data_IF_917427961299
#
_entry.id   IF_917427961299
#
_cell.length_a   1.000
_cell.length_b   1.000
_cell.length_c   1.000
_cell.angle_alpha   90.00
_cell.angle_beta   90.00
_cell.angle_gamma   90.00
#
_symmetry.space_group_name_H-M   'P 1'
#
loop_
_entity.id
_entity.type
_entity.pdbx_description
1 polymer ?
#
# COMPACT_ATOMS: atom_id res chain seq x y z
N UNK A 1 -8.30 24.55 31.59
CA UNK A 1 -8.84 24.73 30.38
C UNK A 1 -8.55 23.31 29.59
N UNK A 2 -9.91 22.36 29.76
CA UNK A 2 -9.57 21.04 28.68
C UNK A 2 -9.81 21.59 27.09
N UNK A 3 -9.10 21.87 26.43
CA UNK A 3 -9.39 21.91 24.92
C UNK A 3 -10.58 20.83 24.35
N UNK A 4 -11.44 21.67 24.01
CA UNK A 4 -12.42 21.11 22.97
C UNK A 4 -12.18 20.15 22.16
N UNK A 5 -12.36 19.29 21.84
CA UNK A 5 -12.17 18.12 20.67
C UNK A 5 -13.42 18.76 19.81
N UNK A 6 -14.09 19.85 19.67
CA UNK A 6 -14.86 20.19 18.77
C UNK A 6 -14.43 21.10 18.27
N UNK A 7 -14.09 20.85 16.69
CA UNK A 7 -13.83 22.33 15.49
C UNK A 7 -14.85 22.73 15.01
N UNK A 8 -15.19 24.36 15.21
CA UNK A 8 -15.86 24.96 14.19
C UNK A 8 -15.45 25.53 13.13
N UNK A 9 -15.67 24.67 11.63
CA UNK A 9 -15.35 25.16 10.50
C UNK A 9 -15.49 23.86 9.46
N UNK A 10 -14.83 23.09 9.88
CA UNK A 10 -14.65 21.69 8.63
C UNK A 10 -14.68 20.44 9.37
N UNK A 11 -15.27 19.66 8.77
CA UNK A 11 -15.31 17.94 9.07
C UNK A 11 -13.97 17.71 8.83
N UNK A 12 -13.98 16.51 9.90
CA UNK A 12 -12.71 15.28 9.58
C UNK A 12 -12.56 15.59 8.71
N UNK A 13 -13.04 15.04 7.69
CA UNK A 13 -12.96 14.48 6.24
C UNK A 13 -11.67 15.83 5.39
N UNK A 14 -12.54 17.22 5.65
CA UNK A 14 -11.78 18.43 5.26
C UNK A 14 -10.62 18.51 5.34
N UNK A 15 -10.06 18.51 6.87
CA UNK A 15 -8.78 17.87 8.24
C UNK A 15 -8.14 17.39 7.09
N UNK A 16 -8.24 15.59 6.76
CA UNK A 16 -7.57 14.68 5.98
C UNK A 16 -7.52 15.40 4.63
N UNK A 17 -8.18 16.06 4.01
CA UNK A 17 -7.68 15.92 2.83
C UNK A 17 -6.89 17.46 2.93
N UNK A 18 -6.95 17.83 3.49
CA UNK A 18 -5.86 19.42 3.85
C UNK A 18 -4.54 19.35 3.00
N UNK A 19 -3.96 17.99 3.13
CA UNK A 19 -2.80 17.64 2.75
C UNK A 19 -2.79 17.63 1.25
N UNK A 20 -3.90 17.84 0.42
CA UNK A 20 -3.83 17.38 -1.29
C UNK A 20 -4.07 19.52 -1.63
N UNK A 21 -2.73 19.42 -2.26
CA UNK A 21 -2.76 20.69 -2.91
C UNK A 21 -3.90 21.05 -3.87
N UNK A 22 -5.10 21.81 -3.74
CA UNK A 22 -5.87 22.19 -4.79
C UNK A 22 -5.89 22.34 -6.43
N UNK A 23 -4.97 23.55 -5.93
CA UNK A 23 -4.48 24.04 -7.35
C UNK A 23 -3.04 23.25 -8.37
N UNK A 24 -2.67 22.31 -7.33
CA UNK A 24 -1.40 20.97 -7.86
C UNK A 24 -2.67 20.14 -8.96
N UNK A 25 -3.62 19.43 -7.96
CA UNK A 25 -4.26 18.55 -8.04
C UNK A 25 -5.14 19.32 -9.78
N UNK A 26 -5.65 20.14 -10.13
CA UNK A 26 -6.09 20.83 -10.90
C UNK A 26 -5.15 21.31 -12.07
N UNK A 27 -4.14 21.27 -11.89
CA UNK A 27 -3.41 21.36 -13.17
C UNK A 27 -2.77 19.59 -13.35
N UNK A 28 -2.60 18.69 -12.85
CA UNK A 28 -2.41 17.16 -12.64
C UNK A 28 -3.83 16.70 -14.12
N UNK A 29 -4.95 17.17 -13.59
CA UNK A 29 -5.99 17.20 -13.64
C UNK A 29 -5.91 17.71 -15.33
N UNK A 30 -6.07 18.98 -15.67
CA UNK A 30 -5.56 19.65 -16.97
C UNK A 30 -4.61 19.02 -17.89
N UNK A 31 -3.22 18.35 -17.14
CA UNK A 31 -2.25 17.98 -17.83
C UNK A 31 -2.95 16.55 -18.52
N UNK A 32 -3.44 15.89 -18.16
CA UNK A 32 -4.22 14.55 -18.45
C UNK A 32 -5.69 14.66 -18.96
N UNK A 33 -5.93 15.56 -19.13
CA UNK A 33 -7.18 16.08 -19.87
C UNK A 33 -8.70 15.97 -19.29
N UNK A 34 -8.73 16.08 -18.60
CA UNK A 34 -9.47 15.90 -17.61
C UNK A 34 -10.61 16.89 -17.08
N UNK A 35 -9.60 17.96 -17.21
CA UNK A 35 -10.79 19.50 -17.01
C UNK A 35 -11.40 19.53 -18.69
N UNK A 36 -11.33 19.15 -19.89
CA UNK A 36 -11.80 19.62 -21.32
C UNK A 36 -13.06 19.53 -20.94
N UNK A 37 -14.08 20.68 -21.55
CA UNK A 37 -15.82 20.60 -21.59
C UNK A 37 -15.88 20.39 -20.38
N UNK A 38 -15.29 20.98 -19.37
CA UNK A 38 -15.95 20.22 -17.93
C UNK A 38 -16.85 21.84 -17.42
N UNK A 39 -18.22 21.57 -16.94
CA UNK A 39 -18.39 23.08 -16.43
C UNK A 39 -18.62 23.31 -14.81
N UNK A 40 -18.85 22.03 -14.27
CA UNK A 40 -18.83 21.61 -13.14
C UNK A 40 -18.37 20.45 -11.83
N UNK A 41 -18.50 19.78 -12.42
CA UNK A 41 -17.70 18.19 -12.54
C UNK A 41 -16.10 18.21 -12.11
N UNK A 42 -15.12 18.82 -12.28
CA UNK A 42 -14.13 18.77 -11.79
C UNK A 42 -13.48 17.63 -11.53
N UNK A 43 -11.83 17.60 -11.88
CA UNK A 43 -11.00 16.53 -11.71
C UNK A 43 -10.70 16.19 -9.97
N UNK A 44 -10.57 17.73 -9.39
CA UNK A 44 -10.80 17.55 -7.87
C UNK A 44 -12.01 17.31 -7.10
N UNK A 45 -12.97 17.45 -7.81
CA UNK A 45 -14.20 17.45 -7.01
C UNK A 45 -14.71 15.47 -7.07
N UNK A 46 -13.75 15.08 -8.35
CA UNK A 46 -13.66 13.71 -8.74
C UNK A 46 -13.38 12.91 -7.78
N UNK A 47 -12.11 13.35 -7.58
CA UNK A 47 -10.99 12.16 -6.69
C UNK A 47 -11.78 12.73 -5.24
N UNK A 48 -11.92 13.84 -5.01
CA UNK A 48 -12.51 14.00 -3.03
C UNK A 48 -14.45 12.99 -3.08
N UNK A 49 -14.98 12.85 -4.16
CA UNK A 49 -15.80 12.19 -4.12
C UNK A 49 -15.39 10.83 -3.67
N UNK A 50 -14.72 10.09 -4.97
CA UNK A 50 -14.11 8.81 -5.39
C UNK A 50 -13.52 8.38 -3.67
N UNK A 51 -12.59 9.35 -3.03
CA UNK A 51 -11.48 9.05 -1.61
C UNK A 51 -12.62 9.23 -0.39
N UNK A 52 -13.78 9.83 -0.47
CA UNK A 52 -14.84 9.58 0.22
C UNK A 52 -15.46 8.21 -0.05
N UNK A 53 -15.92 8.16 -1.25
CA UNK A 53 -16.31 6.74 -1.48
C UNK A 53 -15.56 5.35 -0.94
N UNK A 54 -14.22 5.21 -1.13
CA UNK A 54 -13.56 4.42 -0.65
C UNK A 54 -13.40 4.31 0.64
N UNK A 55 -13.28 5.61 1.19
CA UNK A 55 -12.57 5.39 2.85
C UNK A 55 -14.20 5.01 3.63
N UNK A 56 -15.08 5.33 2.86
CA UNK A 56 -16.66 5.05 3.83
C UNK A 56 -17.13 3.82 3.57
N UNK A 57 -16.34 3.37 2.26
CA UNK A 57 -16.23 1.83 1.42
C UNK A 57 -17.72 1.23 1.20
N UNK A 58 -18.47 2.58 0.52
CA UNK A 58 -19.69 1.94 -0.32
C UNK A 58 -19.25 1.58 -1.37
N UNK A 59 -20.61 0.32 -1.79
CA UNK A 59 -20.03 -0.86 -2.40
C UNK A 59 -20.95 -0.41 -3.99
N UNK A 60 -21.59 0.62 -4.06
CA UNK A 60 -22.13 1.10 -5.17
C UNK A 60 -22.36 2.51 -5.72
N UNK A 61 -21.97 3.39 -6.76
CA UNK A 61 -22.26 4.84 -7.38
C UNK A 61 -23.80 5.26 -6.68
N UNK A 62 -24.99 4.22 -6.18
CA UNK A 62 -26.01 4.84 -5.68
C UNK A 62 -25.98 5.28 -4.19
N UNK A 63 -25.15 4.41 -3.34
CA UNK A 63 -24.58 4.71 -2.64
C UNK A 63 -24.04 6.20 -1.92
N UNK A 64 -22.86 6.01 -2.81
CA UNK A 64 -22.01 7.58 -3.06
C UNK A 64 -23.20 8.67 -2.76
N UNK A 65 -23.84 8.57 -4.19
CA UNK A 65 -24.86 9.71 -4.15
C UNK A 65 -26.10 9.98 -2.98
N UNK A 66 -26.24 8.80 -2.43
CA UNK A 66 -27.00 8.75 -1.30
C UNK A 66 -26.62 9.36 0.33
N UNK A 67 -25.73 9.19 0.04
CA UNK A 67 -25.07 9.81 1.35
C UNK A 67 -24.08 10.51 1.06
N UNK A 68 -23.41 11.40 -0.29
CA UNK A 68 -23.28 12.62 -0.23
C UNK A 68 -24.85 13.89 -0.26
N UNK A 69 -25.93 13.16 -0.52
CA UNK A 69 -27.19 14.00 -0.58
C UNK A 69 -27.45 13.95 1.12
N UNK A 70 -27.31 12.68 1.30
CA UNK A 70 -27.69 12.88 3.39
C UNK A 70 -26.38 14.33 3.85
N UNK A 71 -25.05 14.40 3.51
CA UNK A 71 -24.28 15.36 4.18
C UNK A 71 -23.88 16.69 2.95
N UNK A 72 -25.42 16.98 2.31
CA UNK A 72 -25.28 18.17 1.25
C UNK A 72 -24.63 19.48 2.09
N UNK A 73 -24.96 19.79 3.43
CA UNK A 73 -24.73 20.61 4.03
C UNK A 73 -23.08 20.67 4.29
N UNK A 74 -22.75 19.71 4.63
CA UNK A 74 -21.57 19.35 5.19
C UNK A 74 -20.09 19.44 4.02
N UNK A 75 -20.67 18.85 2.66
CA UNK A 75 -19.92 19.05 1.48
C UNK A 75 -18.90 20.09 0.98
N UNK A 76 -20.24 21.65 1.50
CA UNK A 76 -19.48 23.09 1.08
C UNK A 76 -18.60 23.12 1.64
N UNK A 77 -18.02 22.77 2.91
CA UNK A 77 -16.61 23.08 3.64
C UNK A 77 -15.76 22.40 3.49
N UNK A 78 -15.80 21.31 2.15
CA UNK A 78 -14.71 20.25 1.81
C UNK A 78 -14.66 21.01 0.01
N UNK A 79 -15.19 22.25 -0.32
CA UNK A 79 -14.99 22.41 -1.75
C UNK A 79 -15.87 21.48 -2.92
N UNK A 80 -17.07 20.95 -2.45
CA UNK A 80 -17.78 20.30 -3.11
C UNK A 80 -19.40 21.36 -3.17
N UNK A 81 -19.95 22.09 -4.09
CA UNK A 81 -20.97 22.57 -4.00
C UNK A 81 -22.16 22.41 -4.70
N UNK A 82 -21.60 20.84 -5.20
CA UNK A 82 -22.90 19.84 -5.80
C UNK A 82 -23.20 18.35 -5.79
N UNK A 83 -23.83 17.72 -5.57
CA UNK A 83 -24.04 16.55 -5.20
C UNK A 83 -23.74 15.66 -6.61
N UNK A 84 -22.51 15.04 -7.43
CA UNK A 84 -23.02 14.42 -8.27
C UNK A 84 -23.70 13.25 -8.31
N UNK A 85 -24.69 13.70 -9.89
CA UNK A 85 -25.38 12.04 -9.91
C UNK A 85 -24.43 11.05 -10.51
N UNK A 86 -25.24 10.03 -10.20
CA UNK A 86 -24.40 8.62 -10.46
C UNK A 86 -24.02 8.24 -11.95
N UNK A 87 -24.98 9.07 -12.74
CA UNK A 87 -24.78 9.25 -14.73
C UNK A 87 -23.16 9.69 -14.55
N UNK A 88 -23.24 11.01 -13.80
CA UNK A 88 -21.93 11.91 -13.65
C UNK A 88 -20.96 10.89 -13.25
N UNK A 89 -20.70 10.36 -12.16
CA UNK A 89 -20.06 9.53 -11.96
C UNK A 89 -19.39 8.68 -12.56
N UNK A 90 -20.27 7.91 -13.24
CA UNK A 90 -20.23 6.59 -13.63
C UNK A 90 -19.04 7.35 -15.22
N UNK A 91 -19.48 8.25 -16.02
CA UNK A 91 -19.13 8.95 -16.94
C UNK A 91 -17.71 9.62 -16.72
N UNK A 92 -17.57 9.97 -15.41
CA UNK A 92 -16.33 10.82 -15.04
C UNK A 92 -15.39 9.54 -15.09
N UNK A 93 -15.78 7.91 -14.22
CA UNK A 93 -14.79 7.05 -14.20
C UNK A 93 -14.57 6.38 -15.32
N UNK A 94 -15.66 6.53 -16.37
CA UNK A 94 -15.39 5.77 -17.74
C UNK A 94 -14.39 6.53 -18.60
N UNK A 95 -14.31 8.23 -18.79
CA UNK A 95 -13.41 9.33 -19.47
C UNK A 95 -12.58 9.83 -19.38
N UNK A 96 -12.61 10.14 -17.78
CA UNK A 96 -10.99 10.58 -16.71
C UNK A 96 -10.17 9.89 -17.19
N UNK A 97 -8.60 10.21 -17.61
CA UNK A 97 -7.78 9.15 -17.41
C UNK A 97 -7.32 8.85 -15.94
N UNK A 98 -7.21 7.30 -16.21
CA UNK A 98 -6.10 6.81 -14.75
C UNK A 98 -5.35 7.26 -14.12
N UNK A 99 -4.27 8.04 -15.28
CA UNK A 99 -2.71 8.34 -14.89
C UNK A 99 -3.53 9.87 -14.53
N UNK A 100 -4.16 10.35 -14.13
CA UNK A 100 -4.62 11.83 -13.23
C UNK A 100 -4.80 10.84 -12.44
N UNK A 101 -5.09 9.88 -11.41
CA UNK A 101 -4.96 9.54 -10.00
C UNK A 101 -3.45 9.24 -10.01
N UNK A 102 -3.01 8.57 -10.79
CA UNK A 102 -1.81 8.10 -10.40
C UNK A 102 -0.74 8.98 -10.61
N UNK A 103 -1.04 10.36 -10.98
CA UNK A 103 -0.16 11.77 -10.92
C UNK A 103 -0.39 12.13 -9.21
N UNK A 104 -1.30 12.02 -8.88
CA UNK A 104 -2.15 13.08 -7.66
C UNK A 104 -1.38 11.48 -6.82
N UNK A 105 -1.23 10.49 -6.86
CA UNK A 105 -0.61 9.45 -5.64
C UNK A 105 0.83 9.89 -5.68
N UNK A 106 1.47 9.70 -7.07
CA UNK A 106 2.61 9.97 -7.06
C UNK A 106 3.34 11.49 -6.41
N UNK A 107 2.57 12.56 -6.63
CA UNK A 107 2.49 13.73 -5.74
C UNK A 107 2.31 13.61 -4.60
N UNK A 108 1.46 13.48 -4.13
CA UNK A 108 1.26 13.28 -2.61
C UNK A 108 2.23 12.38 -1.98
N UNK A 109 2.63 11.49 -2.74
CA UNK A 109 3.91 10.26 -2.12
C UNK A 109 4.92 11.37 -1.89
N UNK A 110 5.58 12.08 -3.34
CA UNK A 110 6.72 12.64 -3.46
C UNK A 110 7.03 13.52 -1.92
N UNK A 111 5.90 14.58 -2.03
CA UNK A 111 5.69 15.29 -1.00
C UNK A 111 5.85 15.45 0.31
N UNK A 112 5.43 13.89 0.52
CA UNK A 112 5.58 13.41 1.60
C UNK A 112 6.76 12.39 2.32
N UNK A 113 7.62 12.14 1.06
CA UNK A 113 8.38 11.17 1.41
C UNK A 113 9.30 11.21 2.59
N UNK A 114 9.92 12.36 3.03
CA UNK A 114 10.42 12.38 4.70
C UNK A 114 9.74 12.25 5.70
N UNK A 115 8.47 12.44 5.94
CA UNK A 115 7.64 12.34 6.91
C UNK A 115 7.22 10.58 7.14
N UNK A 116 7.24 10.03 5.67
CA UNK A 116 6.99 8.74 5.92
C UNK A 116 8.65 7.78 6.13
N UNK A 117 9.63 8.66 5.59
CA UNK A 117 10.91 7.57 6.28
C UNK A 117 11.63 8.25 7.87
N UNK A 118 10.53 9.27 7.80
CA UNK A 118 11.35 9.70 9.50
C UNK A 118 10.64 9.42 10.54
N UNK A 119 9.84 7.87 10.38
CA UNK A 119 9.06 7.69 11.44
C UNK A 119 10.17 6.54 11.96
N UNK A 120 10.57 6.51 12.94
CA UNK A 120 11.30 5.79 14.15
C UNK A 120 10.34 4.61 14.28
N UNK A 121 9.19 4.85 14.54
CA UNK A 121 8.07 3.53 14.67
C UNK A 121 8.41 2.02 13.78
N UNK A 122 8.46 2.34 12.79
CA UNK A 122 8.84 1.38 12.13
C UNK A 122 10.04 1.13 11.38
N UNK A 123 10.78 2.20 11.68
CA UNK A 123 12.07 2.03 10.81
C UNK A 123 13.10 1.17 11.95
N UNK A 124 13.95 -0.23 11.20
CA UNK A 124 15.36 -0.60 12.25
C UNK A 124 16.15 0.69 12.19
N UNK A 125 16.88 0.04 12.95
CA UNK A 125 18.55 0.99 13.32
C UNK A 125 19.39 0.83 11.87
N UNK A 126 19.37 -0.67 11.50
CA UNK A 126 20.08 -0.62 10.69
C UNK A 126 20.19 -0.21 8.82
N UNK A 127 21.69 0.11 8.60
CA UNK A 127 21.05 1.04 7.66
C UNK A 127 20.79 0.53 5.79
N UNK A 128 21.04 -0.47 5.82
CA UNK A 128 20.12 -1.32 4.63
C UNK A 128 18.67 -1.47 4.87
N UNK A 129 18.45 -1.36 5.68
CA UNK A 129 16.46 -0.86 5.66
C UNK A 129 16.49 0.51 4.97
N UNK A 130 17.42 1.38 4.67
CA UNK A 130 17.07 2.42 3.78
C UNK A 130 17.07 2.44 2.60
N UNK A 131 18.10 1.28 2.40
CA UNK A 131 18.39 0.79 0.88
C UNK A 131 17.62 -0.13 0.41
N UNK A 132 16.91 -0.68 1.39
CA UNK A 132 16.10 -1.65 1.22
C UNK A 132 14.66 -1.35 -0.26
N UNK A 133 14.47 -2.26 -1.22
CA UNK A 133 13.42 -2.06 -1.70
C UNK A 133 12.52 -3.45 -2.04
N UNK A 134 11.13 -3.53 -1.91
CA UNK A 134 10.37 -4.82 -1.44
C UNK A 134 9.45 -5.12 -2.77
N UNK A 135 9.85 -5.93 -3.50
CA UNK A 135 9.11 -6.39 -5.28
C UNK A 135 7.94 -7.37 -4.57
N UNK A 136 6.84 -6.97 -4.54
CA UNK A 136 5.84 -7.86 -4.82
C UNK A 136 4.37 -7.95 -5.82
N UNK A 137 3.40 -8.77 -5.94
CA UNK A 137 2.35 -8.54 -6.93
C UNK A 137 1.20 -8.99 -5.89
N UNK A 138 0.18 -8.57 -6.30
CA UNK A 138 -1.32 -9.08 -5.72
C UNK A 138 -2.13 -9.24 -6.63
N UNK A 139 -3.35 -10.14 -6.61
CA UNK A 139 -4.35 -10.22 -7.74
C UNK A 139 -5.55 -9.59 -6.85
N UNK A 140 -6.21 -8.20 -7.70
CA UNK A 140 -7.51 -8.51 -7.11
C UNK A 140 -8.53 -9.04 -8.52
N UNK A 141 -9.34 -10.04 -7.60
CA UNK A 141 -10.37 -11.30 -8.56
C UNK A 141 -11.37 -9.50 -8.79
N UNK A 142 -11.64 -9.37 -9.97
CA UNK A 142 -12.88 -9.13 -10.45
C UNK A 142 -14.35 -10.19 -10.58
N UNK A 143 -15.08 -9.72 -10.84
CA UNK A 143 -16.37 -10.40 -11.20
C UNK A 143 -16.69 -11.22 -12.25
N UNK A 144 -17.09 -12.45 -12.88
CA UNK A 144 -16.64 -13.25 -13.98
C UNK A 144 -17.63 -12.75 -15.51
N UNK A 145 -18.55 -11.51 -15.07
CA UNK A 145 -18.25 -10.87 -16.11
C UNK A 145 -17.80 -9.42 -16.70
N UNK A 146 -16.76 -9.05 -16.40
CA UNK A 146 -16.05 -8.04 -16.06
C UNK A 146 -14.52 -8.98 -17.25
N UNK A 147 -15.11 -9.22 -18.42
CA UNK A 147 -13.86 -9.71 -19.29
C UNK A 147 -13.84 -8.48 -20.15
N UNK A 148 -12.36 -8.01 -20.36
CA UNK A 148 -11.97 -6.87 -21.24
C UNK A 148 -9.79 -6.95 -21.47
N UNK A 149 -9.66 -6.13 -22.41
CA UNK A 149 -8.28 -6.40 -22.80
C UNK A 149 -7.38 -6.33 -21.45
N UNK A 150 -6.68 -7.00 -21.13
CA UNK A 150 -5.44 -6.68 -20.00
C UNK A 150 -6.08 -7.41 -18.50
N UNK A 151 -7.18 -8.19 -18.27
CA UNK A 151 -7.69 -8.87 -17.63
C UNK A 151 -7.78 -10.27 -17.84
N UNK A 152 -6.97 -11.17 -17.14
CA UNK A 152 -6.46 -12.34 -17.41
C UNK A 152 -7.58 -13.59 -16.70
N UNK A 153 -7.26 -14.53 -16.79
CA UNK A 153 -7.93 -16.10 -16.07
C UNK A 153 -7.53 -15.79 -15.09
N UNK A 154 -8.00 -16.51 -13.82
CA UNK A 154 -7.97 -16.72 -12.40
C UNK A 154 -6.57 -17.77 -12.48
N UNK A 155 -5.57 -17.51 -12.17
CA UNK A 155 -4.01 -18.32 -12.28
C UNK A 155 -4.49 -19.83 -12.17
N UNK A 156 -5.12 -19.95 -10.78
CA UNK A 156 -5.48 -21.34 -9.87
C UNK A 156 -6.70 -21.85 -10.64
N UNK A 157 -7.69 -21.88 -10.87
CA UNK A 157 -8.80 -22.00 -11.39
C UNK A 157 -9.08 -22.63 -12.50
N UNK A 158 -8.40 -21.82 -13.46
CA UNK A 158 -8.58 -21.62 -14.78
C UNK A 158 -9.67 -21.23 -15.21
N UNK A 159 -10.42 -21.22 -14.50
CA UNK A 159 -12.01 -20.78 -14.77
C UNK A 159 -11.87 -18.55 -14.89
N UNK A 160 -13.34 -18.16 -16.31
CA UNK A 160 -12.99 -17.05 -16.82
C UNK A 160 -13.34 -16.31 -16.21
N UNK A 161 -12.37 -16.04 -14.67
CA UNK A 161 -12.53 -14.96 -13.64
C UNK A 161 -11.56 -14.09 -14.57
N UNK A 162 -11.97 -12.38 -14.49
CA UNK A 162 -11.03 -11.80 -14.45
C UNK A 162 -10.60 -11.52 -13.41
N UNK A 163 -8.97 -11.07 -13.39
CA UNK A 163 -8.15 -10.88 -12.39
C UNK A 163 -7.50 -9.40 -13.19
N UNK A 164 -7.14 -8.68 -11.94
CA UNK A 164 -5.98 -7.28 -12.31
C UNK A 164 -4.95 -7.57 -11.77
N UNK A 165 -3.66 -7.73 -12.04
CA UNK A 165 -2.56 -7.61 -11.13
C UNK A 165 -2.23 -6.32 -10.94
N UNK A 166 -1.82 -6.31 -9.59
CA UNK A 166 -1.08 -4.72 -9.48
C UNK A 166 0.56 -5.80 -8.62
N UNK A 167 1.23 -5.25 -9.49
CA UNK A 167 2.78 -5.23 -9.14
C UNK A 167 3.09 -3.63 -8.49
N UNK A 168 3.99 -4.26 -7.28
CA UNK A 168 4.24 -3.10 -6.40
C UNK A 168 5.37 -2.93 -5.70
N UNK A 169 6.29 -1.77 -5.90
CA UNK A 169 7.46 -1.28 -5.05
C UNK A 169 7.12 -0.93 -4.11
N UNK A 170 7.99 -1.23 -2.56
CA UNK A 170 7.69 -0.22 -1.66
C UNK A 170 9.18 -0.35 -1.19
N UNK A 171 9.43 1.21 -0.38
CA UNK A 171 10.96 1.26 0.60
C UNK A 171 10.36 0.57 1.82
N UNK A 172 11.41 -0.18 2.24
CA UNK A 172 11.49 -0.62 3.98
C UNK A 172 10.75 0.19 4.58
N UNK A 173 11.51 1.41 4.70
CA UNK A 173 11.79 2.35 5.85
C UNK A 173 10.29 3.19 6.12
N UNK A 174 9.53 3.57 4.29
CA UNK A 174 8.59 4.02 4.36
C UNK A 174 6.98 3.82 4.60
N UNK A 175 7.27 2.38 4.06
CA UNK A 175 5.89 1.17 4.69
C UNK A 175 4.54 1.46 3.61
N UNK A 176 5.06 2.25 2.73
CA UNK A 176 3.89 2.66 1.17
C UNK A 176 4.21 1.85 0.05
N UNK A 177 3.47 2.20 -1.29
CA UNK A 177 3.84 2.04 -2.34
C UNK A 177 4.89 2.68 -3.07
N UNK A 178 5.94 2.58 -3.72
CA UNK A 178 6.66 4.14 -4.42
C UNK A 178 6.43 3.65 -5.76
N UNK A 179 6.31 2.61 -6.42
CA UNK A 179 6.00 2.16 -7.67
C UNK A 179 4.49 1.58 -8.34
N UNK A 180 3.95 1.02 -8.92
CA UNK A 180 2.89 0.54 -9.07
C UNK A 180 2.69 0.37 -10.66
N UNK A 181 1.99 -1.00 -10.89
CA UNK A 181 2.20 -1.18 -12.38
C UNK A 181 0.85 -1.99 -12.61
N UNK A 182 0.02 -2.44 -13.32
CA UNK A 182 -1.35 -3.19 -13.64
C UNK A 182 -0.88 -3.84 -14.92
N UNK A 183 -0.85 -5.34 -14.39
CA UNK A 183 -1.09 -6.14 -15.57
C UNK A 183 -2.71 -7.40 -15.49
N UNK A 184 -2.24 -7.79 -16.54
CA UNK A 184 -3.60 -9.24 -16.46
C UNK A 184 -2.84 -9.66 -15.67
N UNK A 185 -3.82 -10.66 -14.54
CA UNK A 185 -3.80 -11.75 -13.64
C UNK A 185 -2.41 -13.10 -14.11
N UNK A 186 -2.81 -12.89 -15.27
CA UNK A 186 -2.28 -14.66 -16.21
C UNK A 186 -0.79 -13.81 -16.31
N UNK A 187 -0.22 -12.40 -15.96
CA UNK A 187 1.37 -11.74 -16.83
C UNK A 187 1.97 -12.46 -15.57
N UNK A 188 3.49 -13.27 -15.82
CA UNK A 188 4.41 -13.49 -15.42
C UNK A 188 5.11 -12.46 -14.67
N UNK A 189 4.78 -12.43 -13.53
CA UNK A 189 6.15 -11.68 -12.03
C UNK A 189 7.26 -11.00 -12.60
N UNK A 190 7.95 -12.03 -12.95
CA UNK A 190 9.45 -11.76 -13.73
C UNK A 190 9.51 -10.90 -15.08
N UNK A 191 8.68 -10.84 -15.65
CA UNK A 191 8.14 -9.88 -16.83
C UNK A 191 8.51 -8.44 -15.97
N UNK A 192 7.81 -8.10 -14.95
CA UNK A 192 7.64 -7.05 -13.91
C UNK A 192 9.43 -6.61 -13.39
N UNK A 193 9.83 -7.74 -13.16
CA UNK A 193 11.07 -6.99 -12.56
C UNK A 193 11.63 -6.11 -13.68
N UNK A 194 12.14 -4.53 -13.17
CA UNK A 194 12.57 -3.90 -14.51
C UNK A 194 13.96 -2.90 -13.96
N UNK A 195 15.49 -3.72 -13.64
CA UNK A 195 16.61 -3.60 -12.79
C UNK A 195 17.36 -1.70 -13.30
N UNK A 196 16.73 -1.05 -14.58
CA UNK A 196 17.12 0.20 -14.59
C UNK A 196 15.87 1.08 -13.54
N UNK A 197 14.85 0.14 -12.80
CA UNK A 197 14.43 1.21 -12.29
C UNK A 197 14.66 1.41 -10.80
N UNK A 198 16.17 0.69 -10.60
CA UNK A 198 16.46 1.00 -8.94
C UNK A 198 18.56 1.47 -9.55
N UNK A 199 18.62 1.90 -8.38
CA UNK A 199 19.34 3.12 -8.27
C UNK A 199 21.34 2.33 -7.84
N UNK A 200 22.31 2.55 -8.25
CA UNK A 200 23.15 1.78 -7.61
C UNK A 200 23.23 1.83 -5.61
N UNK A 201 23.62 1.21 -5.07
CA UNK A 201 23.69 0.63 -4.00
C UNK A 201 22.39 -0.03 -3.32
N UNK A 202 21.21 -0.16 -4.09
CA UNK A 202 20.00 -0.14 -3.81
C UNK A 202 19.72 -2.14 -3.31
N UNK A 203 19.02 -2.01 -2.40
CA UNK A 203 18.57 -3.81 -2.31
C UNK A 203 17.36 -3.95 -2.36
N UNK A 204 17.52 -5.24 -3.30
CA UNK A 204 15.76 -6.12 -3.60
C UNK A 204 15.71 -6.64 -3.26
N UNK A 205 14.54 -6.87 -2.07
CA UNK A 205 13.92 -7.97 -1.40
C UNK A 205 12.79 -8.65 -2.66
N UNK A 206 12.28 -9.88 -2.90
CA UNK A 206 11.67 -10.25 -3.81
C UNK A 206 11.66 -11.77 -3.76
N UNK A 207 10.19 -12.09 -4.44
CA UNK A 207 9.85 -13.60 -4.22
C UNK A 207 10.61 -14.18 -5.26
N UNK A 208 10.83 -15.80 -5.04
CA UNK A 208 11.06 -16.88 -6.00
C UNK A 208 10.63 -16.41 -7.36
N UNK A 209 9.06 -16.12 -7.19
CA UNK A 209 8.30 -15.92 -8.85
C UNK A 209 9.23 -15.12 -10.00
N UNK A 210 10.05 -14.27 -9.59
CA UNK A 210 10.93 -12.91 -9.79
C UNK A 210 12.21 -13.40 -10.07
N UNK A 211 12.55 -15.08 -10.07
CA UNK A 211 13.79 -15.51 -10.76
C UNK A 211 14.19 -15.50 -12.29
N UNK A 212 14.87 -14.11 -12.64
CA UNK A 212 15.15 -14.48 -13.84
C UNK A 212 16.71 -14.38 -14.22
N UNK A 213 17.81 -14.89 -14.62
CA UNK A 213 19.21 -15.07 -14.68
C UNK A 213 19.77 -13.66 -14.94
N UNK A 214 19.21 -13.41 -16.20
CA UNK A 214 19.52 -11.99 -17.41
C UNK A 214 19.13 -11.06 -16.82
N UNK A 215 17.92 -10.88 -15.92
CA UNK A 215 17.80 -9.87 -15.12
C UNK A 215 18.73 -9.27 -13.62
N UNK A 216 18.85 -10.82 -13.68
CA UNK A 216 19.77 -10.58 -12.05
C UNK A 216 21.45 -10.38 -12.34
N UNK A 217 21.85 -10.98 -13.74
CA UNK A 217 23.20 -10.02 -14.23
C UNK A 217 22.97 -8.55 -14.50
N UNK A 218 21.68 -8.07 -14.75
CA UNK A 218 21.70 -6.63 -15.08
C UNK A 218 21.38 -5.76 -13.85
N UNK A 219 20.98 -6.62 -12.37
CA UNK A 219 21.11 -5.85 -11.70
C UNK A 219 22.37 -5.97 -10.55
N UNK A 220 23.25 -7.10 -11.05
CA UNK A 220 24.47 -7.24 -10.41
C UNK A 220 25.18 -6.28 -11.19
N UNK A 221 25.54 -5.85 -12.20
CA UNK A 221 25.95 -4.81 -13.20
C UNK A 221 25.72 -4.02 -13.13
N UNK A 222 24.64 -3.26 -12.23
CA UNK A 222 24.04 -1.98 -12.32
C UNK A 222 24.43 -1.81 -10.59
N UNK A 223 24.99 -2.85 -9.63
CA UNK A 223 25.75 -2.74 -8.27
C UNK A 223 24.04 -2.34 -7.53
N UNK A 224 23.58 -3.07 -7.64
CA UNK A 224 22.16 -3.73 -7.15
C UNK A 224 22.37 -4.46 -6.42
N UNK A 225 21.95 -5.14 -5.21
CA UNK A 225 21.82 -6.37 -3.79
C UNK A 225 20.59 -6.68 -4.38
N UNK A 226 20.24 -8.51 -4.97
CA UNK A 226 18.90 -8.73 -4.82
C UNK A 226 19.36 -9.94 -3.98
N UNK A 227 18.02 -10.62 -2.93
CA UNK A 227 17.73 -10.91 -2.26
C UNK A 227 16.53 -11.82 -2.51
N UNK A 228 16.83 -13.17 -2.57
CA UNK A 228 15.29 -14.14 -3.19
C UNK A 228 15.46 -15.56 -2.54
N UNK A 229 14.23 -15.88 -2.16
CA UNK A 229 14.18 -17.49 -1.89
C UNK A 229 14.35 -18.31 -3.19
N UNK A 230 15.03 -19.41 -3.10
CA UNK A 230 15.38 -20.26 -3.97
C UNK A 230 14.23 -21.22 -4.28
N UNK A 231 13.98 -21.62 -6.29
CA UNK A 231 13.23 -22.37 -6.42
C UNK A 231 13.96 -23.84 -6.12
N UNK A 232 13.23 -25.01 -5.80
CA UNK A 232 13.80 -26.38 -5.51
C UNK A 232 14.20 -27.17 -7.12
N UNK A 233 14.24 -26.50 -7.66
CA UNK A 233 14.24 -27.32 -9.01
C UNK A 233 15.14 -26.36 -9.51
N UNK A 234 16.38 -25.32 -9.94
CA UNK A 234 17.50 -24.93 -10.02
C UNK A 234 18.67 -25.83 -10.78
N UNK A 235 19.01 -25.78 -11.49
CA UNK A 235 20.14 -26.16 -12.18
C UNK A 235 21.63 -24.99 -12.15
N UNK A 236 22.45 -25.41 -11.57
CA UNK A 236 23.80 -24.22 -11.06
C UNK A 236 24.91 -25.81 -11.03
N UNK A 237 25.72 -24.95 -10.97
CA UNK A 237 27.04 -25.66 -10.43
C UNK A 237 27.79 -24.98 -9.58
N UNK A 238 28.22 -26.02 -8.40
CA UNK A 238 28.57 -25.16 -7.54
C UNK A 238 30.18 -24.83 -7.87
N UNK A 239 30.93 -23.64 -7.19
CA UNK A 239 31.94 -23.65 -7.34
C UNK A 239 32.81 -23.49 -6.09
N UNK A 240 32.16 -23.36 -4.99
CA UNK A 240 32.88 -23.60 -3.66
C UNK A 240 31.10 -23.82 -2.62
N UNK A 241 31.89 -24.16 -1.38
CA UNK A 241 30.37 -25.39 -0.86
C UNK A 241 31.22 -24.96 0.77
N UNK A 242 30.75 -24.25 1.55
CA UNK A 242 31.27 -24.33 3.25
C UNK A 242 30.01 -24.31 3.79
N UNK A 243 30.36 -25.38 4.82
CA UNK A 243 28.86 -25.71 5.99
C UNK A 243 29.68 -25.48 7.30
N UNK A 244 29.04 -24.81 7.80
CA UNK A 244 28.93 -24.81 9.24
C UNK A 244 28.25 -26.04 10.47
N UNK A 245 28.41 -26.52 11.33
CA UNK A 245 27.77 -27.50 12.11
C UNK A 245 28.23 -27.39 13.35
N UNK A 246 26.12 -27.30 14.18
CA UNK A 246 26.72 -26.71 15.88
C UNK A 246 27.98 -28.31 16.00
N UNK A 247 27.80 -28.17 17.41
CA UNK A 247 28.46 -29.22 18.19
C UNK A 247 27.73 -30.77 18.51
N UNK A 248 26.51 -30.66 18.17
CA UNK A 248 25.52 -31.82 17.90
C UNK A 248 25.85 -32.42 16.97
N UNK A 249 26.71 -32.01 15.52
CA UNK A 249 27.03 -32.77 14.32
C UNK A 249 25.42 -31.77 13.32
N UNK A 250 25.27 -31.00 13.83
CA UNK A 250 23.56 -30.78 13.03
C UNK A 250 24.27 -29.36 11.93
N UNK A 251 23.85 -29.37 10.77
CA UNK A 251 23.79 -28.40 10.22
C UNK A 251 23.14 -27.02 10.76
N UNK A 252 23.96 -25.75 10.88
CA UNK A 252 24.04 -25.09 11.31
C UNK A 252 23.50 -24.04 9.85
N UNK A 253 23.97 -23.75 9.04
CA UNK A 253 23.87 -23.09 7.79
C UNK A 253 24.64 -23.76 6.96
N UNK A 254 24.54 -23.46 5.53
CA UNK A 254 26.02 -23.78 4.24
C UNK A 254 25.77 -22.75 3.61
N UNK A 255 26.62 -22.42 3.01
CA UNK A 255 27.25 -21.18 1.73
C UNK A 255 27.72 -22.00 0.81
N UNK A 256 26.94 -21.82 -0.40
CA UNK A 256 27.39 -22.04 -1.73
C UNK A 256 27.69 -20.71 -2.68
N UNK A 257 28.95 -20.82 -3.52
CA UNK A 257 29.02 -20.01 -4.45
C UNK A 257 28.74 -20.71 -5.70
N UNK A 258 28.05 -20.33 -6.85
CA UNK A 258 27.64 -21.16 -8.02
C UNK A 258 27.27 -20.27 -8.93
N UNK A 259 27.42 -20.87 -10.10
CA UNK A 259 27.03 -20.60 -11.69
C UNK A 259 25.78 -20.93 -11.91
N UNK A 260 25.06 -20.18 -12.70
CA UNK A 260 23.48 -20.32 -13.53
C UNK A 260 23.84 -20.09 -14.56
N UNK A 261 23.80 -21.43 -15.44
CA UNK A 261 23.91 -21.23 -16.99
C UNK A 261 22.67 -21.35 -17.83
N UNK A 262 21.90 -20.32 -18.59
CA UNK A 262 20.95 -20.55 -19.03
C UNK A 262 20.89 -19.28 -20.09
N UNK A 263 20.12 -19.90 -21.35
CA UNK A 263 20.04 -19.25 -22.78
C UNK A 263 21.25 -18.22 -23.16
N UNK A 264 22.50 -18.35 -22.75
CA UNK A 264 23.72 -18.06 -23.12
C UNK A 264 24.33 -16.94 -21.73
N UNK A 265 23.14 -17.13 -20.82
CA UNK A 265 24.03 -15.87 -19.78
C UNK A 265 24.14 -16.85 -18.48
N UNK A 266 25.24 -16.07 -18.49
CA UNK A 266 26.07 -17.09 -17.08
C UNK A 266 26.27 -15.86 -15.99
N UNK A 267 25.65 -16.27 -14.71
CA UNK A 267 25.16 -15.52 -13.06
C UNK A 267 25.62 -16.12 -12.15
N UNK A 268 27.01 -15.33 -11.49
CA UNK A 268 27.48 -15.77 -10.16
C UNK A 268 26.52 -15.62 -9.19
N UNK A 269 26.11 -16.51 -8.08
CA UNK A 269 25.50 -15.87 -6.93
C UNK A 269 25.81 -16.50 -5.21
N UNK A 270 25.50 -16.70 -4.66
CA UNK A 270 25.35 -17.24 -3.18
C UNK A 270 24.40 -17.63 -2.83
N UNK A 271 24.37 -19.01 -2.69
CA UNK A 271 23.35 -19.33 -1.61
C UNK A 271 23.40 -19.73 -0.66
N UNK A 272 22.88 -19.04 0.66
CA UNK A 272 22.30 -19.33 2.26
C UNK A 272 21.40 -20.02 2.42
N UNK A 273 21.82 -21.37 2.83
CA UNK A 273 20.65 -22.62 3.48
C UNK A 273 20.58 -22.60 5.10
N UNK A 274 20.05 -22.51 5.56
CA UNK A 274 19.72 -22.67 7.47
C UNK A 274 18.43 -22.66 7.64
N UNK A 275 18.51 -23.60 8.84
CA UNK A 275 17.28 -23.97 9.71
C UNK A 275 16.19 -23.13 10.05
N UNK A 276 14.96 -23.17 9.38
CA UNK A 276 14.21 -21.87 9.88
C UNK A 276 13.38 -22.88 11.14
N UNK A 277 13.48 -22.40 11.98
CA UNK A 277 12.86 -22.72 13.11
C UNK A 277 11.63 -21.56 13.61
N UNK A 278 10.70 -22.20 13.73
CA UNK A 278 9.28 -21.31 13.61
C UNK A 278 8.58 -21.99 15.12
N UNK A 279 8.19 -21.01 16.47
CA UNK A 279 7.08 -21.63 17.53
C UNK A 279 6.35 -22.45 16.69
N UNK A 280 6.37 -23.71 17.09
CA UNK A 280 4.93 -24.67 17.13
C UNK A 280 4.81 -25.25 15.53
N UNK A 281 5.63 -25.44 15.17
CA UNK A 281 6.31 -25.83 13.49
C UNK A 281 7.59 -26.79 13.90
N UNK A 282 7.34 -27.56 12.87
CA UNK A 282 8.90 -28.26 11.92
C UNK A 282 9.64 -27.16 11.71
N UNK A 283 10.88 -27.99 11.96
CA UNK A 283 12.06 -26.40 11.44
C UNK A 283 12.52 -27.62 9.96
N UNK A 284 12.38 -26.28 9.21
CA UNK A 284 12.12 -26.07 8.15
C UNK A 284 13.51 -25.58 6.96
N UNK A 285 14.25 -26.15 6.50
CA UNK A 285 15.68 -25.86 5.44
C UNK A 285 14.72 -24.50 4.52
N UNK A 286 15.54 -23.48 4.33
CA UNK A 286 15.37 -22.36 3.55
C UNK A 286 16.58 -21.98 3.11
N UNK A 287 16.51 -22.07 1.87
CA UNK A 287 17.64 -21.55 0.61
C UNK A 287 17.39 -20.02 0.06
N UNK A 288 18.48 -19.39 0.67
CA UNK A 288 17.78 -17.66 -0.32
C UNK A 288 18.55 -17.81 -1.44
N UNK A 289 18.98 -16.84 -1.88
CA UNK A 289 19.79 -16.58 -3.36
C UNK A 289 19.80 -14.86 -3.18
N UNK A 290 21.40 -14.45 -3.48
CA UNK A 290 22.17 -13.20 -3.48
C UNK A 290 23.01 -13.17 -4.38
N UNK A 291 23.45 -12.10 -5.02
CA UNK A 291 24.68 -11.60 -5.20
C UNK A 291 25.48 -11.09 -4.77
N UNK A 292 25.42 -10.61 -3.25
CA UNK A 292 26.22 -10.12 -2.32
C UNK A 292 27.28 -11.30 -1.98
N UNK A 293 28.24 -11.33 -1.64
CA UNK A 293 29.26 -12.35 -1.14
C UNK A 293 29.66 -11.89 0.02
N UNK A 294 29.71 -10.35 1.00
CA UNK A 294 30.15 -10.15 2.19
C UNK A 294 29.18 -9.73 3.12
N UNK A 295 27.97 -9.84 2.59
CA UNK A 295 27.16 -9.70 3.59
C UNK A 295 26.68 -10.79 4.66
N UNK A 296 26.66 -10.78 5.79
CA UNK A 296 26.27 -11.47 7.07
C UNK A 296 24.93 -12.57 6.83
N UNK A 297 25.25 -13.65 6.93
CA UNK A 297 24.52 -14.54 6.87
C UNK A 297 22.89 -13.90 7.35
N UNK A 298 22.91 -13.43 8.71
CA UNK A 298 22.06 -12.92 9.65
C UNK A 298 21.79 -11.73 8.76
N UNK A 299 22.29 -10.76 8.16
CA UNK A 299 21.08 -9.77 7.25
C UNK A 299 20.92 -10.03 6.38
N UNK A 300 20.96 -11.18 5.34
CA UNK A 300 20.31 -11.88 4.25
C UNK A 300 19.42 -12.29 4.54
N UNK A 301 19.08 -12.98 5.76
CA UNK A 301 17.96 -13.66 5.82
C UNK A 301 16.91 -12.68 6.90
N UNK A 302 17.64 -11.06 8.04
CA UNK A 302 16.49 -10.65 8.41
C UNK A 302 16.01 -9.80 6.74
N UNK A 303 16.67 -9.22 5.62
CA UNK A 303 16.52 -8.27 4.19
C UNK A 303 15.40 -9.49 3.80
N UNK A 304 15.24 -10.55 3.70
CA UNK A 304 14.50 -11.71 3.15
C UNK A 304 13.27 -11.76 3.78
N UNK A 305 13.28 -11.58 5.28
CA UNK A 305 12.32 -11.79 6.31
C UNK A 305 10.99 -10.31 6.19
N UNK A 306 11.91 -9.64 5.80
CA UNK A 306 11.28 -7.82 5.81
C UNK A 306 10.55 -7.71 4.16
N UNK A 307 10.94 -8.95 3.76
CA UNK A 307 10.16 -9.08 2.36
C UNK A 307 8.08 -9.00 2.69
N UNK A 308 7.57 -9.80 3.60
CA UNK A 308 6.63 -9.58 4.28
C UNK A 308 6.13 -8.56 4.91
N UNK A 309 6.70 -7.82 4.52
CA UNK A 309 5.99 -6.04 4.63
C UNK A 309 5.15 -5.67 3.55
N UNK A 310 5.41 -6.30 2.58
CA UNK A 310 4.55 -6.04 1.33
C UNK A 310 3.25 -6.69 1.38
N UNK A 311 3.04 -7.69 1.74
CA UNK A 311 2.21 -8.80 1.94
C UNK A 311 0.84 -8.13 2.89
N UNK A 312 1.57 -7.57 4.77
CA UNK A 312 0.85 -7.08 5.40
C UNK A 312 0.36 -5.83 4.47
N UNK A 313 0.74 -5.22 4.04
CA UNK A 313 0.03 -3.62 3.38
C UNK A 313 -0.72 -4.09 2.34
N UNK A 314 -0.85 -5.26 1.44
CA UNK A 314 -1.55 -5.73 0.82
C UNK A 314 -3.13 -6.10 1.23
N UNK A 315 -2.71 -6.89 2.20
CA UNK A 315 -3.57 -7.25 3.05
C UNK A 315 -4.12 -6.28 3.87
N UNK A 316 -3.73 -5.50 4.63
CA UNK A 316 -4.23 -3.89 4.88
C UNK A 316 -5.24 -2.97 4.25
N UNK A 317 -4.74 -2.92 2.50
CA UNK A 317 -5.62 -2.70 1.39
C UNK A 317 -7.05 -3.20 1.70
N UNK A 318 -6.74 -4.54 1.02
CA UNK A 318 -7.54 -5.44 1.06
C UNK A 318 -8.79 -5.84 2.08
N UNK A 319 -8.04 -5.51 3.18
CA UNK A 319 -9.30 -5.19 4.63
C UNK A 319 -10.22 -4.28 4.74
N UNK A 320 -9.24 -2.49 4.42
CA UNK A 320 -9.84 -1.58 4.89
C UNK A 320 -10.64 -0.90 3.75
N UNK A 321 -10.76 -1.17 2.53
CA UNK A 321 -10.83 -0.43 1.31
C UNK A 321 -11.45 -1.63 0.31
N UNK A 322 -13.38 -0.60 -0.13
CA UNK A 322 -13.80 -1.91 -0.83
C UNK A 322 -13.29 -2.00 -2.62
N UNK A 323 -12.21 -3.58 -2.38
CA UNK A 323 -11.22 -3.94 -3.64
C UNK A 323 -12.59 -5.38 -4.23
N UNK A 324 -13.81 -5.48 -3.85
CA UNK A 324 -14.63 -6.17 -3.87
C UNK A 324 -15.66 -5.94 -4.77
N UNK A 325 -16.02 -4.91 -4.65
CA UNK A 325 -16.97 -3.88 -5.84
C UNK A 325 -16.53 -3.03 -6.35
N UNK A 326 -16.29 -2.69 -7.94
CA UNK A 326 -16.24 -1.70 -8.59
C UNK A 326 -16.91 -0.55 -8.47
N UNK A 327 -16.47 0.87 -8.69
CA UNK A 327 -17.54 1.85 -9.19
C UNK A 327 -17.80 1.98 -10.79
N UNK A 328 -17.52 1.27 -11.74
CA UNK A 328 -17.48 0.88 -12.79
C UNK A 328 -17.28 -0.43 -13.41
N UNK A 329 -17.47 -1.46 -14.83
CA UNK A 329 -17.14 -2.27 -15.30
C UNK A 329 -15.62 -1.86 -16.44
N UNK A 330 -15.26 -0.83 -16.61
CA UNK A 330 -14.12 0.03 -17.98
C UNK A 330 -13.01 -0.63 -17.04
N UNK A 331 -12.20 -0.89 -17.19
CA UNK A 331 -10.18 -1.39 -16.89
C UNK A 331 -10.53 0.36 -16.47
N UNK A 332 -10.13 1.28 -16.89
CA UNK A 332 -9.75 2.49 -16.28
C UNK A 332 -10.81 2.93 -15.45
N UNK A 333 -11.98 2.35 -14.93
CA UNK A 333 -12.63 2.79 -14.32
C UNK A 333 -12.08 2.13 -12.97
N UNK A 334 -11.90 0.73 -13.21
CA UNK A 334 -11.59 -0.06 -11.58
C UNK A 334 -10.00 0.14 -11.23
N UNK A 335 -8.77 0.62 -12.61
CA UNK A 335 -7.71 1.30 -11.98
C UNK A 335 -7.85 2.25 -11.48
N UNK A 336 -8.96 3.47 -11.37
CA UNK A 336 -9.05 4.66 -10.79
C UNK A 336 -9.38 4.49 -9.41
N UNK A 337 -10.21 3.46 -8.96
CA UNK A 337 -10.86 3.07 -7.70
C UNK A 337 -9.43 2.68 -6.57
N UNK A 338 -8.25 1.65 -7.95
CA UNK A 338 -7.92 1.27 -7.23
C UNK A 338 -6.71 2.42 -6.82
N UNK A 339 -5.87 2.91 -8.09
CA UNK A 339 -5.53 4.22 -7.63
C UNK A 339 -6.17 5.53 -6.12
N UNK A 340 -7.46 5.68 -6.27
CA UNK A 340 -7.88 6.11 -5.18
C UNK A 340 -7.58 5.44 -3.69
N UNK A 341 -8.08 4.20 -3.39
CA UNK A 341 -7.39 3.77 -2.70
C UNK A 341 -6.48 3.57 -2.24
N UNK A 342 -5.19 3.88 -3.03
CA UNK A 342 -3.78 3.80 -2.70
C UNK A 342 -3.80 5.40 -1.78
N UNK A 343 -4.16 6.30 -2.72
CA UNK A 343 -4.33 7.72 -2.14
C UNK A 343 -4.88 7.92 -0.69
N UNK A 344 -5.76 7.07 -0.25
CA UNK A 344 -6.62 7.05 0.63
C UNK A 344 -5.56 6.21 1.79
N UNK A 345 -5.04 4.94 1.39
CA UNK A 345 -4.12 4.50 2.21
C UNK A 345 -2.93 5.32 2.51
N UNK A 346 -2.63 6.11 1.92
CA UNK A 346 -1.21 6.89 1.67
C UNK A 346 -1.82 8.08 3.07
N UNK A 347 -2.60 8.65 3.02
CA UNK A 347 -3.31 9.69 3.27
C UNK A 347 -3.37 9.16 5.19
N UNK A 348 -4.27 8.17 5.09
CA UNK A 348 -4.28 7.69 6.74
C UNK A 348 -3.19 7.04 6.82
N UNK A 349 -2.28 6.67 6.28
CA UNK A 349 -0.84 6.12 6.87
C UNK A 349 0.04 7.46 7.43
N UNK A 350 -0.15 9.07 6.51
CA UNK A 350 0.63 10.26 7.28
C UNK A 350 -0.40 10.49 8.35
N UNK A 351 -1.42 10.44 8.33
CA UNK A 351 -2.09 10.66 9.48
C UNK A 351 -1.50 9.91 10.50
N UNK A 352 -1.58 8.50 10.72
CA UNK A 352 -1.46 7.43 12.02
C UNK A 352 0.62 8.19 12.08
N UNK A 353 1.02 8.33 11.58
CA UNK A 353 2.48 8.88 11.46
C UNK A 353 2.20 9.94 12.45
N UNK A 354 1.55 10.82 11.92
CA UNK A 354 1.27 12.39 12.38
C UNK A 354 0.81 11.99 14.28
N UNK A 355 0.55 11.52 14.78
CA UNK A 355 -0.73 11.20 15.63
C UNK A 355 0.81 10.47 16.76
N UNK A 356 0.27 10.50 18.21
CA UNK A 356 1.23 10.52 19.13
C UNK A 356 0.71 8.92 19.92
N UNK A 357 -0.69 9.53 19.94
CA UNK A 357 -1.31 7.81 20.28
C UNK A 357 -1.31 6.49 18.79
N UNK A 358 -0.59 5.51 19.42
CA UNK A 358 -0.42 4.26 18.66
C UNK A 358 -1.56 3.73 17.97
N UNK A 359 -1.85 4.04 16.85
CA UNK A 359 -3.45 3.07 16.31
C UNK A 359 -2.85 1.81 15.31
N UNK A 360 -3.98 0.58 15.87
CA UNK A 360 -3.67 -0.11 14.22
C UNK A 360 -4.33 0.98 13.18
N UNK A 361 -3.66 0.41 12.27
CA UNK A 361 -4.66 1.21 10.41
C UNK A 361 -5.97 0.58 10.17
N UNK A 362 -6.06 -0.68 10.58
CA UNK A 362 -7.39 -0.96 10.75
C UNK A 362 -8.25 -0.03 11.78
N UNK A 363 -7.87 0.24 12.83
CA UNK A 363 -8.47 1.37 14.21
C UNK A 363 -8.82 2.62 13.45
N UNK A 364 -7.54 3.34 13.20
CA UNK A 364 -8.21 4.25 12.45
C UNK A 364 -8.57 5.11 11.13
N UNK A 365 -8.59 3.70 10.70
CA UNK A 365 -9.54 4.18 9.53
C UNK A 365 -11.27 3.80 10.09
N UNK A 366 -11.40 2.93 10.62
CA UNK A 366 -12.60 2.38 11.07
C UNK A 366 -12.72 3.82 11.99
N UNK A 367 -12.36 4.92 13.37
CA UNK A 367 -12.47 5.72 13.59
C UNK A 367 -12.35 6.98 12.60
N UNK A 368 -12.18 7.50 11.78
CA UNK A 368 -11.84 7.99 10.82
C UNK A 368 -13.03 8.00 9.89
N UNK A 369 -13.68 6.87 9.50
CA UNK A 369 -14.96 6.80 9.04
C UNK A 369 -16.12 6.99 9.98
N UNK A 370 -16.16 6.79 10.95
CA UNK A 370 -17.11 7.17 11.77
C UNK A 370 -17.44 8.67 12.00
N UNK A 371 -16.27 8.95 12.25
CA UNK A 371 -16.13 10.35 12.38
C UNK A 371 -16.32 11.49 10.97
N UNK A 372 -16.20 10.99 9.92
CA UNK A 372 -15.45 11.16 9.01
C UNK A 372 -16.04 12.77 8.39
N UNK A 373 -17.83 12.96 8.62
CA UNK A 373 -18.39 13.95 8.18
C UNK A 373 -18.65 15.29 9.71
N UNK A 374 -18.32 14.87 10.73
CA UNK A 374 -18.19 15.55 12.13
C UNK A 374 -17.24 16.46 12.46
N UNK A 375 -17.49 17.66 12.85
CA UNK A 375 -17.06 19.17 13.20
C UNK A 375 -16.00 19.07 14.64
N UNK A 376 -15.13 17.70 14.01
CA UNK A 376 -14.24 17.41 15.12
C UNK A 376 -12.78 18.38 15.20
N UNK A 377 -11.63 18.50 15.91
CA UNK A 377 -10.31 18.56 15.93
C UNK A 377 -9.70 17.44 15.30
N UNK A 378 -9.64 17.28 14.51
CA UNK A 378 -8.76 15.59 14.02
C UNK A 378 -8.10 15.12 14.93
N UNK A 379 -6.58 16.25 15.14
CA UNK A 379 -5.58 15.93 15.68
C UNK A 379 -5.63 15.67 17.36
N UNK A 380 -6.93 16.61 17.88
CA UNK A 380 -7.37 16.27 19.00
C UNK A 380 -7.98 14.95 19.57
N UNK A 381 -8.85 14.77 18.76
CA UNK A 381 -9.44 13.36 18.61
C UNK A 381 -9.18 12.52 18.39
N UNK A 382 -8.16 12.44 17.68
CA UNK A 382 -7.70 11.08 17.25
C UNK A 382 -6.69 10.58 18.76
N UNK A 383 -5.71 11.75 19.04
CA UNK A 383 -4.72 11.44 20.29
C UNK A 383 -5.69 11.24 21.56
N UNK A 384 -6.81 11.76 21.80
CA UNK A 384 -7.31 11.39 23.12
C UNK A 384 -9.29 11.36 22.91
N UNK A 385 -9.19 10.12 21.87
CA UNK A 385 -10.40 10.02 21.75
C UNK A 385 -11.75 9.87 22.99
N UNK A 386 -11.31 9.39 24.18
CA UNK A 386 -11.71 9.35 25.12
C UNK A 386 -12.19 10.44 25.80
N UNK A 387 -11.50 11.74 25.55
CA UNK A 387 -11.61 12.92 26.67
C UNK A 387 -12.86 13.39 26.69
N UNK A 388 -13.80 13.85 25.55
CA UNK A 388 -15.03 13.67 25.97
C UNK A 388 -16.00 13.06 27.03
N UNK A 389 -15.68 11.81 27.05
CA UNK A 389 -16.21 10.54 28.20
C UNK A 389 -15.28 10.91 29.46
N UNK A 390 -14.37 11.07 29.29
CA UNK A 390 -13.89 11.29 30.51
C UNK A 390 -14.28 12.58 30.91
N UNK A 391 -14.66 13.61 30.61
CA UNK A 391 -14.90 15.19 31.19
C UNK A 391 -16.47 14.82 31.67
N UNK A 392 -17.33 14.07 30.60
CA UNK A 392 -18.39 13.93 31.29
C UNK A 392 -18.77 13.22 32.28
N UNK A 393 -17.80 12.24 32.77
CA UNK A 393 -17.72 11.43 33.97
C UNK A 393 -17.16 12.16 35.13
N UNK A 394 -16.50 13.10 34.80
CA UNK A 394 -15.92 14.02 35.96
C UNK A 394 -16.53 15.12 36.09
N UNK A 395 -17.28 15.85 35.79
CA UNK A 395 -18.83 16.59 35.99
C UNK A 395 -19.96 15.71 36.35
N UNK A 396 -20.21 14.77 35.98
CA UNK A 396 -21.14 13.75 36.35
C UNK A 396 -21.07 13.49 38.32
N UNK A 397 -19.32 13.11 38.46
CA UNK A 397 -18.95 12.97 39.50
C UNK A 397 -19.33 14.63 40.76
N UNK A 398 -19.05 15.53 39.86
CA UNK A 398 -18.89 16.55 40.80
C UNK A 398 -20.28 17.11 40.84
N UNK A 399 -21.46 17.09 40.17
CA UNK A 399 -22.66 17.12 40.43
C UNK A 399 -23.49 16.18 42.06
N UNK A 400 -23.97 17.24 42.87
CA UNK A 400 -24.28 16.63 44.10
C UNK A 400 -25.64 15.85 43.81
N UNK A 401 -25.33 14.40 44.53
CA UNK A 401 -26.63 14.22 44.19
C UNK A 401 -28.16 14.67 44.73
N UNK A 402 -28.71 14.49 43.52
CA UNK A 402 -29.98 15.42 43.80
C UNK A 402 -31.28 14.53 44.76
N UNK A 403 -30.89 15.90 46.36
CA UNK A 403 -31.39 15.74 47.27
C UNK A 403 -32.81 15.57 47.19
N UNK A 404 -33.30 14.25 47.35
CA UNK A 404 -34.67 14.35 47.53
C UNK A 404 -35.34 15.19 48.45
N UNK A 405 -36.10 16.55 48.02
CA UNK A 405 -37.07 17.16 49.15
C UNK A 405 -38.01 16.84 49.12
N UNK A 406 -38.40 16.03 50.52
CA UNK A 406 -39.78 15.83 50.58
C UNK A 406 -41.00 16.63 50.44
#
# INVERSE_FOLDING_TARGET
>A
MGKSTHFFGQPVYGQLIKSLDREKIIELSRKNGGEKYIKSFTGFTHLLTMLYAVIMRFDSLREIEAAMTAEVRKLHHIGIDKVPKRSTLSDANARRSEKFFEDVYRDVYQSNREKLSSDSRRNGTEEWVKRLRIIDSTTITLFSNVIFKGVGRHPKTGKKKGGIKVHSVIHANEGVHCDVRFTSAATNDSLMLAPSHFQHDEIVALDRAYINYEKFEELTQRNVVYVTKMKKNLKYETLVDCMDMNPDGRMEYREQVVVFRKDGVSHIARIITYVDIKKGKTPKLVSLLTNDFDMSMETVVAIYRRRWQIESLFKQIKQNFPLRYFYGESANAIKIQIWVTLIANLLLSLLQISLKRRWSFSGLATMVRIVMMEYLNMNNFFNMPDADMKMMLENAAESPPNGEDC
#
